data_IF_315620159506
#
_entry.id   IF_315620159506
#
_cell.length_a   1.000
_cell.length_b   1.000
_cell.length_c   1.000
_cell.angle_alpha   90.00
_cell.angle_beta   90.00
_cell.angle_gamma   90.00
#
_symmetry.space_group_name_H-M   'P 1'
#
loop_
_entity.id
_entity.type
_entity.pdbx_description
1 polymer ?
#
# COMPACT_ATOMS: atom_id res chain seq x y z
N UNK A 1 27.60 12.04 1.71
CA UNK A 1 26.31 12.44 1.91
C UNK A 1 25.13 11.52 2.28
N UNK A 2 24.69 11.67 3.60
CA UNK A 2 24.00 11.01 4.10
C UNK A 2 23.05 9.77 3.08
N UNK A 3 22.96 8.49 3.76
CA UNK A 3 22.23 7.64 3.08
C UNK A 3 20.96 7.23 3.99
N UNK A 4 20.45 6.34 3.18
CA UNK A 4 19.18 5.96 4.35
C UNK A 4 19.07 4.41 3.52
N UNK A 5 18.13 3.39 4.61
CA UNK A 5 17.71 1.99 4.50
C UNK A 5 16.48 1.81 4.86
N UNK A 6 15.97 1.03 3.77
CA UNK A 6 13.90 0.80 4.68
C UNK A 6 14.10 -0.58 4.97
N UNK A 7 13.69 -0.92 6.29
CA UNK A 7 13.45 -2.18 6.36
C UNK A 7 11.62 -2.66 6.35
N UNK A 8 11.21 -3.58 6.35
CA UNK A 8 9.62 -3.96 6.25
C UNK A 8 10.24 -5.25 7.59
N UNK A 9 9.17 -4.52 8.70
CA UNK A 9 8.56 -5.41 9.64
C UNK A 9 7.44 -6.15 9.36
N UNK A 10 7.33 -7.51 9.76
CA UNK A 10 6.11 -8.04 9.84
C UNK A 10 5.58 -8.22 10.98
N UNK A 11 4.40 -8.12 11.67
CA UNK A 11 3.87 -8.42 13.13
C UNK A 11 2.25 -9.20 12.35
N UNK A 12 1.87 -10.34 13.44
CA UNK A 12 0.57 -10.79 13.15
C UNK A 12 -0.20 -10.11 13.71
N UNK A 13 -1.25 -9.28 12.81
CA UNK A 13 -2.65 -8.97 13.42
C UNK A 13 -3.32 -9.97 13.78
N UNK A 14 -3.67 -9.63 15.51
CA UNK A 14 -4.37 -10.28 16.45
C UNK A 14 -3.86 -12.17 16.59
N UNK A 15 -4.78 -12.89 17.27
CA UNK A 15 -4.47 -13.93 17.99
C UNK A 15 -5.49 -14.91 17.60
N UNK A 16 -6.20 -14.35 16.22
CA UNK A 16 -7.29 -15.48 15.95
C UNK A 16 -7.35 -16.78 15.38
N UNK A 17 -8.05 -17.77 16.04
CA UNK A 17 -7.82 -19.31 15.14
C UNK A 17 -8.19 -19.64 14.23
N UNK A 18 -8.71 -19.00 13.48
CA UNK A 18 -9.38 -19.25 12.76
C UNK A 18 -8.70 -19.62 11.05
N UNK A 19 -7.24 -19.14 10.99
CA UNK A 19 -6.18 -20.04 10.19
C UNK A 19 -6.03 -18.80 8.69
N UNK A 20 -6.62 -17.65 8.60
CA UNK A 20 -6.52 -16.31 8.00
C UNK A 20 -5.95 -15.56 8.96
N UNK A 21 -4.10 -15.91 8.47
CA UNK A 21 -2.85 -15.00 9.31
C UNK A 21 -3.21 -13.68 8.52
N UNK A 22 -3.81 -12.81 9.08
CA UNK A 22 -3.27 -11.29 9.02
C UNK A 22 -2.13 -11.19 9.50
N UNK A 23 -1.43 -10.60 8.50
CA UNK A 23 0.27 -9.79 8.51
C UNK A 23 -0.01 -8.21 8.45
N UNK A 24 0.66 -7.34 9.62
CA UNK A 24 0.67 -5.80 9.80
C UNK A 24 1.90 -6.02 9.17
N UNK A 25 2.02 -4.83 8.07
CA UNK A 25 3.19 -4.79 7.59
C UNK A 25 3.70 -3.35 7.87
N UNK A 26 5.13 -3.12 8.76
CA UNK A 26 5.32 -1.62 9.16
C UNK A 26 6.94 -1.56 8.40
N UNK A 27 6.99 0.01 8.06
CA UNK A 27 7.73 0.15 6.92
C UNK A 27 8.87 1.08 7.71
N UNK A 28 10.10 1.10 8.22
CA UNK A 28 11.18 1.51 8.66
C UNK A 28 12.28 2.56 7.96
N UNK A 29 12.50 3.48 8.24
CA UNK A 29 13.20 4.17 7.33
C UNK A 29 14.33 4.62 8.46
N UNK A 30 15.81 4.06 8.19
CA UNK A 30 17.13 4.39 9.60
C UNK A 30 17.66 4.96 8.38
N UNK A 31 18.61 5.91 8.96
CA UNK A 31 19.60 6.79 8.48
C UNK A 31 21.24 5.63 8.64
N UNK A 32 21.71 5.65 7.30
CA UNK A 32 22.70 4.56 7.20
C UNK A 32 23.77 5.09 8.80
N UNK A 33 24.01 6.02 8.82
CA UNK A 33 24.75 6.38 9.97
C UNK A 33 24.52 6.26 11.11
N UNK A 34 23.55 5.89 11.75
CA UNK A 34 22.65 4.74 12.89
C UNK A 34 21.76 3.41 12.52
N UNK A 35 22.84 3.61 11.24
CA UNK A 35 22.49 1.64 11.11
C UNK A 35 23.37 0.73 11.94
N UNK A 36 22.91 0.08 12.49
CA UNK A 36 23.85 -1.38 13.69
C UNK A 36 23.87 -2.42 13.06
N UNK A 37 22.60 -2.52 11.69
CA UNK A 37 22.52 -4.04 11.07
C UNK A 37 22.83 -3.85 9.66
N UNK A 38 22.58 -5.63 9.09
CA UNK A 38 23.08 -5.63 7.70
C UNK A 38 22.41 -5.50 6.43
N UNK A 39 22.39 -4.26 6.08
CA UNK A 39 21.14 -3.30 5.20
C UNK A 39 21.51 -4.08 3.87
N UNK A 40 22.79 -5.00 3.56
CA UNK A 40 22.83 -5.67 2.53
C UNK A 40 22.04 -7.29 2.65
N UNK A 41 21.69 -7.18 3.57
CA UNK A 41 20.87 -8.81 3.83
C UNK A 41 19.78 -8.90 3.92
N UNK A 42 19.10 -7.46 4.86
CA UNK A 42 17.91 -7.28 5.42
C UNK A 42 17.19 -6.47 4.76
N UNK A 43 17.87 -5.11 4.50
CA UNK A 43 16.70 -3.99 4.13
C UNK A 43 15.95 -4.36 2.84
N UNK A 44 15.35 -3.83 2.67
CA UNK A 44 14.03 -3.78 1.61
C UNK A 44 14.84 -2.84 0.47
N UNK A 45 15.09 -1.89 1.09
CA UNK A 45 16.10 -1.15 0.10
C UNK A 45 17.14 -0.46 0.60
N UNK A 46 18.33 -0.15 0.35
CA UNK A 46 19.36 0.01 1.11
C UNK A 46 20.03 0.97 0.23
N UNK A 47 20.84 1.75 0.78
CA UNK A 47 21.42 3.38 -0.08
C UNK A 47 20.89 4.24 -0.57
N UNK A 48 19.65 4.19 -0.73
CA UNK A 48 19.33 5.45 -0.82
C UNK A 48 19.05 6.90 -0.26
N UNK A 49 19.92 7.90 -1.07
CA UNK A 49 20.28 9.07 -0.81
C UNK A 49 18.34 9.95 -0.97
N UNK A 50 18.82 11.42 -0.07
CA UNK A 50 17.49 11.96 -0.09
C UNK A 50 16.57 12.08 -0.93
N UNK A 51 17.22 12.59 -2.31
CA UNK A 51 16.26 12.88 -3.56
C UNK A 51 15.77 11.43 -3.83
N UNK A 52 16.53 9.92 -3.72
CA UNK A 52 15.87 8.65 -4.34
C UNK A 52 14.91 8.50 -3.46
N UNK A 53 14.76 8.80 -1.67
CA UNK A 53 13.38 9.00 -0.60
C UNK A 53 12.30 9.79 -1.26
N UNK A 54 12.59 11.05 -1.68
CA UNK A 54 11.28 11.93 -2.61
C UNK A 54 10.82 11.45 -3.58
N UNK A 55 11.59 10.52 -4.34
CA UNK A 55 10.89 9.77 -5.37
C UNK A 55 10.51 9.26 -5.24
N UNK A 56 10.45 8.35 -4.05
CA UNK A 56 9.86 6.62 -3.72
C UNK A 56 8.45 7.40 -3.03
N UNK A 57 8.87 8.27 -2.47
CA UNK A 57 7.30 8.92 -1.57
C UNK A 57 6.37 9.33 -2.97
N UNK A 58 7.14 10.42 -3.93
CA UNK A 58 6.27 10.75 -5.16
C UNK A 58 5.66 9.74 -6.10
N UNK A 59 6.42 8.65 -5.62
CA UNK A 59 5.83 7.81 -6.98
C UNK A 59 4.60 7.26 -5.95
N UNK A 60 4.92 6.52 -4.57
CA UNK A 60 4.18 5.63 -3.78
C UNK A 60 2.51 6.73 -3.23
N UNK A 61 2.71 7.75 -3.44
CA UNK A 61 1.74 8.88 -3.60
C UNK A 61 0.70 8.96 -4.84
N UNK A 62 1.43 8.60 -6.22
CA UNK A 62 0.54 8.47 -7.23
C UNK A 62 0.12 7.02 -7.73
N UNK A 63 0.56 5.75 -6.97
CA UNK A 63 0.06 4.67 -6.83
C UNK A 63 -0.99 4.72 -6.06
N UNK A 64 -1.16 5.28 -4.74
CA UNK A 64 -2.13 5.16 -3.82
C UNK A 64 -3.40 5.99 -4.53
N UNK A 65 -3.37 7.06 -4.92
CA UNK A 65 -3.97 7.57 -6.18
C UNK A 65 -4.42 7.04 -7.01
N UNK A 66 -3.70 6.13 -7.63
CA UNK A 66 -4.38 5.55 -8.94
C UNK A 66 -5.76 3.94 -8.43
N UNK A 67 -4.71 3.90 -6.95
CA UNK A 67 -5.71 2.79 -6.49
C UNK A 67 -6.76 2.98 -5.89
N UNK A 68 -6.96 4.39 -5.54
CA UNK A 68 -8.54 5.27 -4.80
C UNK A 68 -8.96 5.32 -6.12
N UNK A 69 -8.61 6.15 -6.86
CA UNK A 69 -9.91 6.56 -8.35
C UNK A 69 -9.91 4.82 -8.95
N UNK A 70 -9.28 3.74 -9.23
CA UNK A 70 -9.55 2.69 -9.43
C UNK A 70 -10.26 2.00 -8.75
N UNK A 71 -10.17 2.14 -7.44
CA UNK A 71 -11.78 1.66 -6.33
C UNK A 71 -12.93 2.06 -6.21
N UNK A 72 -12.78 3.76 -6.78
CA UNK A 72 -13.90 4.45 -6.92
C UNK A 72 -14.62 3.96 -8.14
N UNK A 73 -14.00 3.35 -8.92
CA UNK A 73 -14.82 3.35 -10.47
C UNK A 73 -15.06 2.32 -10.43
N UNK A 74 -14.54 1.35 -9.98
CA UNK A 74 -15.22 -0.57 -9.25
C UNK A 74 -17.00 0.02 -8.90
N UNK A 75 -16.54 0.69 -7.89
CA UNK A 75 -17.84 1.34 -7.08
C UNK A 75 -18.57 1.99 -7.93
N UNK A 76 -18.50 3.18 -8.56
CA UNK A 76 -19.12 3.46 -9.52
C UNK A 76 -19.83 2.61 -10.57
N UNK A 77 -19.45 1.76 -11.02
CA UNK A 77 -20.08 0.61 -12.03
C UNK A 77 -20.62 -0.42 -11.51
N UNK A 78 -20.73 -0.67 -10.13
CA UNK A 78 -21.44 -1.20 -9.08
C UNK A 78 -23.32 -0.54 -9.15
N UNK A 79 -23.06 0.38 -8.74
CA UNK A 79 -24.44 1.97 -8.96
C UNK A 79 -25.29 1.79 -10.18
N UNK A 80 -24.21 1.65 -11.57
CA UNK A 80 -24.77 2.10 -12.82
C UNK A 80 -25.66 0.28 -13.19
N UNK A 81 -25.34 -0.71 -12.42
CA UNK A 81 -26.07 -1.61 -13.13
C UNK A 81 -26.82 -2.41 -12.27
N UNK A 82 -27.05 -1.53 -10.66
CA UNK A 82 -28.45 -1.59 -10.39
C UNK A 82 -29.38 -0.70 -10.43
N UNK A 83 -29.29 0.31 -11.61
CA UNK A 83 -30.33 1.40 -11.88
C UNK A 83 -30.88 0.87 -12.97
N UNK A 84 -30.32 -0.20 -14.03
CA UNK A 84 -31.14 -1.07 -15.15
C UNK A 84 -32.37 -1.74 -15.30
N UNK A 85 -32.36 -2.30 -14.03
CA UNK A 85 -33.75 -3.20 -13.80
C UNK A 85 -34.97 -3.52 -12.86
N UNK A 86 -35.11 -1.79 -13.45
CA UNK A 86 -36.16 -0.84 -12.45
C UNK A 86 -36.81 -0.36 -13.97
N UNK A 87 -36.91 -0.56 -14.84
CA UNK A 87 -37.93 -0.18 -16.04
C UNK A 87 -38.95 -1.43 -16.07
N UNK A 88 -39.95 -1.28 -15.31
CA UNK A 88 -41.27 -1.92 -15.61
C UNK A 88 -42.10 -1.20 -16.77
N UNK A 89 -42.23 -2.17 -17.85
CA UNK A 89 -43.22 -1.36 -19.08
C UNK A 89 -45.08 -1.10 -17.88
N UNK A 90 -45.36 0.17 -18.17
CA UNK A 90 -46.56 0.05 -17.82
C UNK A 90 -47.45 -1.12 -17.93
N UNK A 91 -48.66 -1.39 -17.52
CA UNK A 91 -49.71 -2.33 -17.90
C UNK A 91 -50.66 -1.28 -19.08
N UNK A 92 -50.46 -2.27 -20.25
CA UNK A 92 -51.58 -1.74 -21.11
C UNK A 92 -53.05 -2.08 -20.94
#
# INVERSE_FOLDING_TARGET
METYNIYMDEAPVGSELDGEEELEVEFRVVPNSSDNGEPEDNAVLAGLDLVDLINLRDALQAEIDTYALTALEAEAGILDDDAADTIVPPPI
#
